data_IF_213772350672
#
_entry.id   IF_213772350672
#
_cell.length_a   1.000
_cell.length_b   1.000
_cell.length_c   1.000
_cell.angle_alpha   90.00
_cell.angle_beta   90.00
_cell.angle_gamma   90.00
#
_symmetry.space_group_name_H-M   'P 1'
#
loop_
_entity.id
_entity.type
_entity.pdbx_description
1 polymer ?
#
# COMPACT_ATOMS: atom_id res chain seq x y z
N UNK A 1 -14.90 20.01 12.56
CA UNK A 1 -14.32 18.64 12.33
C UNK A 1 -14.16 18.60 10.89
N UNK A 2 -13.58 17.98 9.66
CA UNK A 2 -13.64 17.68 8.55
C UNK A 2 -14.77 16.16 8.39
N UNK A 3 -15.78 16.81 7.16
CA UNK A 3 -16.53 15.17 7.12
C UNK A 3 -15.40 14.47 6.11
N UNK A 4 -14.37 13.51 6.52
CA UNK A 4 -13.50 13.73 6.12
C UNK A 4 -13.17 11.69 5.90
N UNK A 5 -13.49 11.31 5.47
CA UNK A 5 -12.80 9.48 5.54
C UNK A 5 -11.88 9.16 4.18
N UNK A 6 -10.59 8.45 4.20
CA UNK A 6 -9.63 7.80 3.29
C UNK A 6 -9.80 6.18 3.70
N UNK A 7 -9.82 5.52 2.56
CA UNK A 7 -8.69 4.57 2.77
C UNK A 7 -7.90 3.87 3.29
N UNK A 8 -7.34 2.88 3.98
CA UNK A 8 -6.17 2.32 4.96
C UNK A 8 -5.26 1.52 3.54
N UNK A 9 -4.82 2.10 3.00
CA UNK A 9 -4.03 1.19 1.66
C UNK A 9 -2.84 0.87 1.84
N UNK A 10 -2.01 -0.11 2.57
CA UNK A 10 -0.63 -0.11 2.49
C UNK A 10 -0.17 0.32 0.74
N UNK A 11 1.31 0.83 1.12
CA UNK A 11 2.20 1.08 -0.08
C UNK A 11 1.61 2.23 -1.03
N UNK A 12 0.45 2.83 -0.63
CA UNK A 12 -0.32 3.83 -1.16
C UNK A 12 0.13 5.20 -0.52
N UNK A 13 0.49 5.35 -0.15
CA UNK A 13 0.97 6.88 0.75
C UNK A 13 0.48 6.98 2.36
N UNK A 14 0.42 5.45 2.63
CA UNK A 14 -0.20 4.71 3.87
C UNK A 14 0.01 6.35 5.12
N UNK A 15 1.48 5.74 5.24
CA UNK A 15 2.36 6.64 6.17
C UNK A 15 2.01 8.22 5.74
N UNK A 16 2.18 8.78 5.13
CA UNK A 16 2.00 10.40 4.68
C UNK A 16 0.40 10.57 5.05
N UNK A 17 -0.50 9.68 4.90
CA UNK A 17 -2.01 9.91 4.82
C UNK A 17 -2.15 9.99 6.75
N UNK A 18 -1.24 9.03 7.09
CA UNK A 18 -1.67 8.71 8.70
C UNK A 18 -1.34 10.43 9.00
N UNK A 19 -0.36 10.44 9.04
CA UNK A 19 0.33 12.00 9.17
C UNK A 19 -0.54 13.30 9.03
N UNK A 20 -1.30 13.51 7.46
CA UNK A 20 -1.90 14.21 7.10
C UNK A 20 -3.44 14.43 8.04
N UNK A 21 -3.73 13.02 8.62
CA UNK A 21 -4.91 12.86 9.30
C UNK A 21 -4.88 13.32 10.59
N UNK A 22 -3.36 12.37 11.30
CA UNK A 22 -3.20 13.42 12.90
C UNK A 22 -2.98 14.78 13.08
N UNK A 23 -1.94 15.90 11.84
CA UNK A 23 -2.48 16.86 11.72
C UNK A 23 -4.00 17.31 11.78
N UNK A 24 -4.79 17.22 10.45
CA UNK A 24 -6.11 17.31 10.42
C UNK A 24 -6.71 17.43 11.80
N UNK A 25 -7.19 16.75 12.71
CA UNK A 25 -7.26 15.73 13.43
C UNK A 25 -7.01 16.48 14.82
N UNK A 26 -5.55 16.48 15.09
CA UNK A 26 -5.08 16.40 16.40
C UNK A 26 -3.93 17.88 16.37
N UNK A 27 -3.96 19.08 15.50
CA UNK A 27 -3.41 20.15 15.03
C UNK A 27 -2.24 20.70 15.74
N UNK A 28 -2.76 21.02 17.08
CA UNK A 28 -2.17 21.57 18.27
C UNK A 28 -0.98 20.90 18.48
N UNK A 29 -1.19 19.71 18.78
CA UNK A 29 -0.80 18.74 19.55
C UNK A 29 0.47 18.44 18.47
N UNK A 30 0.40 18.19 17.24
CA UNK A 30 1.12 17.79 15.87
C UNK A 30 2.01 18.79 15.88
N UNK A 31 2.19 20.20 15.85
CA UNK A 31 2.59 20.98 16.09
C UNK A 31 3.64 21.40 16.99
N UNK A 32 3.04 21.23 18.56
CA UNK A 32 3.95 21.20 20.02
C UNK A 32 4.69 20.36 19.79
N UNK A 33 4.89 19.02 19.05
CA UNK A 33 5.78 18.06 19.44
C UNK A 33 6.61 18.10 17.88
N UNK A 34 6.63 19.35 17.15
CA UNK A 34 7.54 19.55 16.09
C UNK A 34 7.49 18.29 15.06
N UNK A 35 5.57 18.02 14.52
CA UNK A 35 6.00 16.77 13.72
C UNK A 35 5.86 17.62 11.69
N UNK A 36 6.25 16.67 11.08
CA UNK A 36 6.38 17.23 9.86
C UNK A 36 5.78 15.79 9.15
N UNK A 37 4.77 16.15 8.05
CA UNK A 37 4.54 15.26 7.72
C UNK A 37 4.98 14.35 6.59
N UNK A 38 6.14 15.10 5.82
CA UNK A 38 7.19 14.90 4.93
C UNK A 38 8.49 13.58 5.90
N UNK A 39 8.71 13.85 7.31
CA UNK A 39 9.84 13.14 7.89
C UNK A 39 8.76 12.42 8.85
N UNK A 40 7.27 11.96 8.41
CA UNK A 40 6.84 11.00 9.40
C UNK A 40 7.23 9.54 8.64
N UNK A 41 7.64 8.57 10.07
CA UNK A 41 7.18 7.40 9.49
C UNK A 41 6.87 6.16 9.85
N UNK A 42 6.80 5.25 9.49
CA UNK A 42 5.48 3.56 10.21
C UNK A 42 6.33 3.39 11.90
N UNK A 43 7.76 3.61 12.16
CA UNK A 43 8.07 3.59 13.50
C UNK A 43 7.95 4.67 14.47
N UNK A 44 7.98 5.96 13.83
CA UNK A 44 7.82 7.16 14.75
C UNK A 44 6.29 7.91 14.41
N UNK A 45 5.23 6.91 13.98
CA UNK A 45 3.97 7.41 13.89
C UNK A 45 3.28 8.23 15.00
N UNK A 46 2.40 9.18 14.77
CA UNK A 46 2.03 10.11 16.30
C UNK A 46 0.18 9.65 15.70
N UNK A 47 -0.49 10.28 16.69
CA UNK A 47 -2.35 9.98 16.64
C UNK A 47 -2.45 8.55 16.26
N UNK A 48 -1.84 7.34 16.36
CA UNK A 48 -2.22 6.47 15.77
C UNK A 48 -3.15 5.98 17.05
N UNK A 49 -4.66 5.23 16.35
CA UNK A 49 -5.67 4.64 17.18
C UNK A 49 -7.02 5.88 17.26
N UNK A 50 -6.60 7.50 17.20
CA UNK A 50 -7.37 7.70 17.46
C UNK A 50 -8.80 8.48 16.50
N UNK A 51 -8.15 8.55 15.33
CA UNK A 51 -8.82 8.23 14.15
C UNK A 51 -9.09 6.90 13.07
N UNK A 52 -8.29 6.01 12.93
CA UNK A 52 -8.41 5.04 12.76
C UNK A 52 -9.44 3.78 12.80
N UNK A 53 -10.21 3.63 11.72
CA UNK A 53 -10.89 2.28 12.21
C UNK A 53 -11.52 1.41 11.43
N UNK A 54 -11.43 0.37 11.61
CA UNK A 54 -11.10 -1.07 11.10
C UNK A 54 -12.47 -1.71 9.82
N UNK A 55 -13.61 -1.07 9.88
CA UNK A 55 -14.30 -1.48 8.98
C UNK A 55 -15.11 0.19 8.83
N UNK A 56 -15.92 0.09 7.53
CA UNK A 56 -16.32 0.95 6.89
C UNK A 56 -17.21 1.46 7.68
N UNK A 57 -18.33 1.01 8.38
CA UNK A 57 -19.60 1.08 8.86
C UNK A 57 -19.20 2.15 10.07
N UNK A 58 -17.99 1.36 11.18
CA UNK A 58 -17.63 2.21 12.20
C UNK A 58 -16.61 3.30 11.93
N UNK A 59 -16.20 3.75 10.31
CA UNK A 59 -15.32 4.74 10.09
C UNK A 59 -17.17 5.61 9.54
N UNK A 60 -17.79 5.59 8.96
CA UNK A 60 -19.29 6.25 8.14
C UNK A 60 -20.03 7.03 9.54
N UNK A 61 -20.19 6.54 11.01
CA UNK A 61 -20.67 6.41 12.38
C UNK A 61 -19.49 7.37 12.51
N UNK A 62 -18.03 7.35 12.71
CA UNK A 62 -17.14 8.34 13.32
C UNK A 62 -17.35 9.78 12.65
N UNK A 63 -17.10 9.61 11.25
CA UNK A 63 -17.25 10.96 10.15
C UNK A 63 -18.52 11.49 10.02
N UNK A 64 -20.00 10.91 10.44
CA UNK A 64 -21.16 11.49 10.47
C UNK A 64 -21.54 11.35 9.04
N UNK A 65 -23.00 12.29 8.91
CA UNK A 65 -23.70 12.35 7.13
C UNK A 65 -22.52 13.10 6.62
N UNK A 66 -23.48 12.63 4.78
CA UNK A 66 -22.39 13.44 3.81
C UNK A 66 -21.04 13.08 4.23
N UNK A 67 -20.08 12.35 4.17
CA UNK A 67 -18.90 12.41 4.23
C UNK A 67 -18.15 12.48 2.60
N UNK A 68 -16.59 13.17 2.92
CA UNK A 68 -16.32 13.09 1.34
C UNK A 68 -15.39 11.81 1.62
N UNK A 69 -15.40 11.28 0.99
CA UNK A 69 -14.77 9.57 0.91
C UNK A 69 -13.85 9.71 -0.20
N UNK A 70 -11.96 9.43 -0.09
CA UNK A 70 -11.17 9.38 -0.91
C UNK A 70 -10.33 8.74 -0.71
N UNK A 71 -9.67 7.67 -1.68
CA UNK A 71 -8.95 7.05 -1.80
C UNK A 71 -7.79 7.19 -2.77
N UNK A 72 -6.19 7.10 -2.15
CA UNK A 72 -5.37 7.01 -3.06
C UNK A 72 -4.94 5.61 -3.36
N UNK A 73 -4.74 5.72 -4.94
CA UNK A 73 -4.81 4.05 -5.44
C UNK A 73 -3.36 4.33 -6.12
N UNK A 74 -3.03 3.16 -6.69
CA UNK A 74 -1.05 3.18 -7.05
C UNK A 74 -1.27 2.31 -8.30
N UNK A 75 -1.12 2.25 -9.15
CA UNK A 75 -0.07 1.39 -10.21
C UNK A 75 0.43 -0.04 -9.60
N UNK A 76 -0.33 -1.30 -10.10
CA UNK A 76 -0.38 -2.25 -9.22
C UNK A 76 1.13 -3.22 -8.97
N UNK A 77 2.05 -2.85 -9.97
CA UNK A 77 3.61 -3.81 -10.30
C UNK A 77 4.17 -2.53 -9.27
N UNK A 78 3.91 -0.83 -9.63
CA UNK A 78 4.95 -0.05 -8.48
C UNK A 78 4.44 -0.63 -7.35
N UNK A 79 3.28 -0.68 -6.83
CA UNK A 79 2.62 -1.10 -5.74
C UNK A 79 3.42 -2.21 -5.34
N UNK A 80 3.29 -3.41 -5.66
CA UNK A 80 3.69 -4.82 -5.49
C UNK A 80 5.22 -4.42 -5.24
N UNK A 81 6.17 -3.75 -6.30
CA UNK A 81 7.83 -3.58 -5.94
C UNK A 81 7.81 -2.49 -4.78
N UNK A 82 7.22 -1.73 -4.30
CA UNK A 82 7.45 -0.97 -3.51
C UNK A 82 6.91 -1.69 -2.16
N UNK A 83 6.03 -2.78 -2.29
CA UNK A 83 5.89 -3.73 -1.22
C UNK A 83 7.33 -4.84 -0.95
N UNK A 84 7.46 -5.32 -1.96
CA UNK A 84 8.81 -6.18 -2.34
C UNK A 84 10.19 -5.81 -1.47
N UNK A 85 10.56 -4.86 -2.29
CA UNK A 85 11.72 -3.74 -1.93
C UNK A 85 11.74 -3.75 -0.31
N UNK A 86 10.80 -3.32 0.39
CA UNK A 86 10.52 -2.81 2.05
C UNK A 86 10.46 -4.02 2.63
N UNK A 87 9.83 -4.92 2.44
CA UNK A 87 9.32 -6.61 3.10
C UNK A 87 10.02 -7.50 2.74
N UNK A 88 10.99 -7.88 1.61
CA UNK A 88 12.11 -8.34 1.38
C UNK A 88 12.97 -8.13 0.99
N UNK A 89 13.42 -6.68 1.49
CA UNK A 89 15.16 -6.14 1.47
C UNK A 89 15.25 -5.62 2.52
N UNK A 90 14.84 -4.68 2.84
CA UNK A 90 14.77 -3.54 3.90
C UNK A 90 14.76 -3.81 4.73
N UNK A 91 13.34 -4.76 5.30
CA UNK A 91 12.50 -4.80 6.50
C UNK A 91 13.01 -5.97 7.65
N UNK A 92 13.91 -6.02 8.47
CA UNK A 92 14.06 -7.14 9.63
C UNK A 92 13.24 -6.91 10.60
N UNK A 93 12.43 -6.20 10.99
CA UNK A 93 12.09 -5.90 12.06
C UNK A 93 11.16 -6.86 12.61
N UNK A 94 10.07 -7.41 11.91
CA UNK A 94 9.20 -8.36 12.12
C UNK A 94 9.39 -10.00 11.85
N UNK A 95 10.75 -10.41 10.86
CA UNK A 95 10.70 -11.34 10.74
C UNK A 95 12.39 -11.44 10.00
N UNK A 96 13.21 -12.40 10.67
CA UNK A 96 14.65 -12.46 9.98
C UNK A 96 14.93 -12.63 8.36
N UNK A 97 16.33 -12.08 8.08
CA UNK A 97 16.39 -12.52 6.64
C UNK A 97 15.86 -13.66 6.14
N UNK A 98 15.84 -14.69 6.66
CA UNK A 98 15.71 -15.95 6.89
C UNK A 98 14.17 -16.26 6.47
N UNK A 99 13.15 -15.61 7.33
CA UNK A 99 12.22 -15.87 7.65
C UNK A 99 11.17 -15.11 6.81
N UNK A 100 12.11 -13.83 6.41
CA UNK A 100 11.08 -12.75 5.65
C UNK A 100 10.55 -13.28 3.99
N UNK A 101 9.46 -13.37 3.63
CA UNK A 101 9.33 -13.53 2.36
C UNK A 101 8.57 -14.96 2.02
N UNK A 102 8.47 -15.87 3.26
CA UNK A 102 8.31 -17.01 2.72
C UNK A 102 9.18 -17.64 2.82
N UNK A 103 10.43 -17.44 3.51
CA UNK A 103 12.04 -17.83 3.41
C UNK A 103 12.69 -17.89 2.28
N UNK A 104 11.74 -17.63 0.69
CA UNK A 104 12.45 -17.12 -0.38
C UNK A 104 13.54 -16.51 -0.44
N UNK A 105 14.01 -15.64 0.74
CA UNK A 105 15.21 -14.69 0.53
C UNK A 105 15.60 -13.89 -0.52
N UNK A 106 16.33 -13.58 -1.75
CA UNK A 106 15.87 -13.03 -2.92
C UNK A 106 15.46 -13.25 -4.26
N UNK A 107 15.14 -14.68 -4.19
CA UNK A 107 14.11 -15.17 -5.09
C UNK A 107 12.59 -14.94 -5.49
N UNK A 108 12.50 -13.69 -6.21
CA UNK A 108 11.33 -13.29 -6.68
C UNK A 108 10.23 -14.01 -7.43
N UNK A 109 10.45 -14.89 -7.90
CA UNK A 109 9.74 -16.25 -8.58
C UNK A 109 9.17 -17.34 -6.98
N UNK A 110 10.13 -17.35 -6.18
CA UNK A 110 10.17 -18.51 -4.76
C UNK A 110 8.43 -17.29 -4.62
N UNK A 111 8.92 -15.54 -4.31
CA UNK A 111 7.95 -15.54 -3.28
C UNK A 111 6.59 -15.35 -4.13
N UNK A 112 6.77 -14.65 -5.33
CA UNK A 112 5.44 -14.57 -5.98
C UNK A 112 4.56 -15.47 -6.23
N UNK A 113 5.00 -16.69 -6.34
CA UNK A 113 4.62 -17.82 -6.37
C UNK A 113 3.56 -18.46 -4.97
N UNK A 114 4.59 -18.16 -3.95
CA UNK A 114 3.98 -18.64 -2.68
C UNK A 114 2.93 -17.51 -2.17
N UNK A 115 3.08 -15.97 -2.36
CA UNK A 115 2.12 -14.68 -2.23
C UNK A 115 0.94 -15.07 -3.33
N UNK A 116 0.99 -15.58 -4.38
CA UNK A 116 -0.17 -15.94 -5.27
C UNK A 116 -0.90 -17.05 -4.75
N UNK A 117 -0.57 -18.14 -4.22
CA UNK A 117 -1.11 -19.22 -3.68
C UNK A 117 -1.31 -18.86 -2.53
N UNK A 118 -0.90 -17.50 -1.38
CA UNK A 118 -1.51 -17.33 -0.32
C UNK A 118 -2.58 -16.27 -0.55
N UNK A 119 -2.66 -15.57 -1.38
CA UNK A 119 -3.62 -14.82 -1.60
C UNK A 119 -5.29 -15.68 -2.23
N UNK A 120 -4.51 -16.48 -2.73
CA UNK A 120 -5.86 -17.74 -3.35
C UNK A 120 -6.83 -18.09 -2.12
N UNK A 121 -5.81 -19.24 -1.18
CA UNK A 121 -6.13 -19.53 -0.24
C UNK A 121 -6.57 -18.45 1.02
N UNK A 122 -6.06 -17.51 1.22
CA UNK A 122 -6.76 -16.10 2.01
C UNK A 122 -8.20 -16.07 1.80
N UNK A 123 -8.31 -15.72 0.17
CA UNK A 123 -9.91 -15.07 0.01
C UNK A 123 -10.55 -16.60 0.19
N UNK A 124 -10.39 -17.72 -0.42
CA UNK A 124 -11.15 -18.97 -0.31
C UNK A 124 -11.45 -19.78 1.27
N UNK A 125 -10.61 -19.00 1.85
CA UNK A 125 -10.45 -19.76 3.64
C UNK A 125 -9.89 -20.81 3.90
N UNK A 126 -9.27 -21.71 2.68
CA UNK A 126 -8.29 -22.88 2.80
C UNK A 126 -6.78 -22.75 3.44
N UNK A 127 -6.52 -21.35 3.70
CA UNK A 127 -4.98 -21.44 4.80
C UNK A 127 -5.51 -20.80 6.17
N UNK A 128 -4.55 -21.13 7.38
CA UNK A 128 -4.78 -20.59 8.41
C UNK A 128 -3.62 -19.48 8.29
N UNK A 129 -5.20 -18.25 8.62
CA UNK A 129 -4.56 -16.79 9.02
C UNK A 129 -3.48 -16.35 9.92
N UNK A 130 -2.07 -16.84 9.56
CA UNK A 130 -0.96 -16.60 10.69
C UNK A 130 -0.66 -15.16 10.58
N UNK A 131 0.08 -14.52 11.96
CA UNK A 131 0.75 -13.86 11.71
C UNK A 131 1.40 -12.99 10.11
N UNK A 132 2.16 -14.21 9.82
CA UNK A 132 2.93 -14.30 8.58
C UNK A 132 2.23 -13.73 7.90
N UNK A 133 1.21 -14.89 7.57
CA UNK A 133 -0.01 -14.61 6.12
C UNK A 133 -0.73 -13.02 6.36
N UNK A 134 -1.27 -12.55 7.50
CA UNK A 134 -1.82 -11.53 7.59
C UNK A 134 -0.79 -10.62 7.16
N UNK A 135 0.26 -10.31 7.69
CA UNK A 135 1.28 -9.45 7.50
C UNK A 135 1.65 -9.03 6.19
N UNK A 136 1.54 -10.63 5.51
CA UNK A 136 1.67 -10.67 3.54
C UNK A 136 0.51 -10.06 3.12
N UNK A 137 -0.43 -10.39 3.32
CA UNK A 137 -1.81 -9.79 2.53
C UNK A 137 -2.18 -8.28 3.08
N UNK A 138 -1.62 -8.14 4.14
CA UNK A 138 -2.09 -6.42 4.34
C UNK A 138 -1.28 -5.62 3.05
N UNK A 139 -0.08 -5.91 3.34
CA UNK A 139 1.21 -5.40 2.08
C UNK A 139 0.79 -5.24 0.55
N UNK A 140 0.29 -6.89 0.00
CA UNK A 140 0.40 -7.01 -0.72
C UNK A 140 -1.21 -7.85 -1.98
N UNK A 141 -2.20 -8.20 -0.79
CA UNK A 141 -3.21 -7.87 -1.68
C UNK A 141 -3.70 -6.72 -2.39
N UNK A 142 -4.36 -7.12 -3.65
CA UNK A 142 -5.32 -6.33 -4.48
C UNK A 142 -5.30 -5.43 -3.47
N UNK A 143 -5.54 -4.08 -4.23
CA UNK A 143 -6.36 -2.47 -3.70
C UNK A 143 -7.66 -2.92 -3.90
N UNK A 144 -8.18 -3.48 -4.52
CA UNK A 144 -9.60 -3.95 -4.75
C UNK A 144 -10.47 -4.82 -3.42
N UNK A 145 -9.38 -5.02 -2.85
CA UNK A 145 -9.76 -6.11 -1.52
C UNK A 145 -9.83 -5.09 -0.25
N UNK A 146 -9.74 -3.82 -0.50
CA UNK A 146 -9.49 -3.07 1.14
C UNK A 146 -11.12 -1.87 0.56
N UNK A 147 -11.33 -1.58 2.24
CA UNK A 147 -12.25 -0.37 1.87
C UNK A 147 -13.99 -0.38 1.28
N UNK A 148 -14.44 -1.80 1.18
CA UNK A 148 -15.40 -2.61 0.46
C UNK A 148 -15.72 -2.24 -0.47
N UNK A 149 -14.66 -1.59 -1.36
CA UNK A 149 -14.67 -0.85 -2.60
C UNK A 149 -15.75 -1.81 -3.55
N UNK A 150 -16.11 -3.39 -3.57
CA UNK A 150 -17.10 -3.97 -4.13
C UNK A 150 -18.65 -3.81 -4.04
N UNK A 151 -19.01 -2.73 -2.81
CA UNK A 151 -20.54 -2.24 -2.83
C UNK A 151 -19.93 -0.90 -3.38
N UNK A 152 -18.80 -0.23 -2.38
CA UNK A 152 -18.93 1.80 -1.99
C UNK A 152 -18.10 2.40 -2.93
N UNK A 153 -16.95 1.49 -3.98
CA UNK A 153 -15.96 2.23 -4.69
C UNK A 153 -16.53 3.77 -5.12
N UNK A 154 -18.01 3.64 -5.78
CA UNK A 154 -18.89 4.57 -6.78
C UNK A 154 -18.44 6.35 -5.66
N UNK A 155 -19.00 5.82 -3.85
CA UNK A 155 -18.75 6.70 -3.32
C UNK A 155 -17.64 7.72 -3.03
N UNK A 156 -15.79 6.74 -3.34
CA UNK A 156 -14.75 7.30 -3.08
C UNK A 156 -14.47 7.97 -4.49
N UNK A 157 -13.67 9.34 -3.93
CA UNK A 157 -13.04 10.16 -4.51
C UNK A 157 -11.59 9.26 -4.75
N UNK A 158 -11.38 8.77 -6.06
CA UNK A 158 -10.14 8.29 -6.42
C UNK A 158 -9.27 8.96 -7.08
N UNK A 159 -8.35 8.89 -6.08
CA UNK A 159 -6.90 9.35 -6.70
C UNK A 159 -5.90 9.31 -6.59
N UNK A 160 -5.13 9.09 -8.02
CA UNK A 160 -4.05 7.94 -8.78
C UNK A 160 -2.91 8.67 -8.08
N UNK A 161 -2.29 7.43 -7.28
CA UNK A 161 -0.43 8.29 -6.76
C UNK A 161 -0.18 8.44 -8.11
N UNK A 162 0.17 8.37 -9.28
CA UNK A 162 0.48 8.83 -10.68
C UNK A 162 -0.28 9.78 -11.06
N UNK A 163 -1.24 10.15 -11.48
CA UNK A 163 -2.51 11.05 -12.18
C UNK A 163 -2.64 12.65 -11.86
N UNK A 164 -1.33 13.14 -12.56
CA UNK A 164 -1.57 14.49 -12.70
C UNK A 164 -1.32 14.71 -14.17
N UNK A 165 -2.05 15.76 -15.07
CA UNK A 165 -2.29 16.27 -16.15
C UNK A 165 -0.62 16.91 -17.30
N UNK A 166 0.33 17.06 -16.26
CA UNK A 166 1.70 17.69 -16.29
C UNK A 166 2.51 17.04 -15.20
N UNK A 167 2.01 16.13 -14.63
CA UNK A 167 2.25 16.03 -12.80
C UNK A 167 2.83 14.34 -12.63
N UNK A 168 1.96 13.45 -13.91
CA UNK A 168 2.18 12.23 -14.06
C UNK A 168 4.09 11.67 -14.36
N UNK A 169 4.27 12.07 -15.55
CA UNK A 169 5.37 11.45 -16.22
C UNK A 169 6.40 12.23 -14.96
N UNK A 170 6.40 13.86 -14.71
CA UNK A 170 7.32 13.95 -13.65
C UNK A 170 7.72 13.45 -12.88
N UNK A 171 6.04 13.56 -11.92
CA UNK A 171 6.26 12.67 -10.76
C UNK A 171 6.72 11.11 -10.89
N UNK A 172 6.69 9.90 -11.80
CA UNK A 172 7.25 8.78 -11.80
C UNK A 172 8.80 9.45 -12.35
N UNK A 173 9.10 10.14 -13.35
CA UNK A 173 10.57 10.40 -13.77
C UNK A 173 10.98 10.96 -12.30
N UNK A 174 10.67 11.60 -11.41
CA UNK A 174 11.28 12.14 -10.24
C UNK A 174 11.42 11.52 -9.18
N UNK A 175 10.69 10.53 -8.94
CA UNK A 175 11.02 9.24 -8.35
C UNK A 175 11.83 8.24 -8.95
N UNK A 176 12.18 8.10 -10.36
CA UNK A 176 13.06 7.43 -10.78
C UNK A 176 14.26 8.11 -10.24
N UNK A 177 14.40 9.35 -10.80
CA UNK A 177 15.61 9.87 -9.94
C UNK A 177 15.86 10.56 -8.68
N UNK A 178 15.10 10.31 -7.85
CA UNK A 178 14.99 10.25 -6.31
C UNK A 178 14.95 8.37 -5.67
N UNK A 179 14.87 7.34 -6.83
CA UNK A 179 15.68 5.96 -6.57
C UNK A 179 17.06 5.83 -6.59
N UNK A 180 17.17 6.60 -7.65
CA UNK A 180 18.47 6.68 -8.50
C UNK A 180 19.09 7.52 -7.57
N UNK A 181 18.90 8.92 -6.77
CA UNK A 181 19.83 9.76 -6.04
C UNK A 181 20.09 8.94 -4.71
N UNK A 182 19.27 7.89 -4.05
CA UNK A 182 18.81 7.66 -2.78
C UNK A 182 19.62 5.88 -2.84
N UNK A 183 19.91 5.93 -4.04
CA UNK A 183 21.07 4.75 -4.60
C UNK A 183 20.36 3.34 -3.72
N UNK A 184 18.96 2.92 -4.55
CA UNK A 184 18.04 1.55 -3.55
C UNK A 184 18.52 0.86 -4.79
N UNK A 185 19.75 0.13 -5.13
CA UNK A 185 19.17 -1.04 -6.60
C UNK A 185 18.67 -1.86 -6.39
N UNK A 186 18.39 -2.35 -5.26
CA UNK A 186 17.01 -3.50 -5.07
C UNK A 186 15.49 -2.99 -5.90
N UNK A 187 14.85 -1.53 -5.87
CA UNK A 187 14.35 -1.22 -6.68
C UNK A 187 14.60 -1.45 -8.18
N UNK A 188 15.25 -0.89 -8.85
CA UNK A 188 15.68 -1.24 -10.38
C UNK A 188 16.26 -2.91 -10.47
N UNK A 189 16.64 -3.67 -9.43
CA UNK A 189 16.99 -4.54 -9.70
C UNK A 189 15.23 -5.44 -10.28
N UNK A 190 14.40 -5.25 -8.81
CA UNK A 190 13.48 -5.87 -8.60
C UNK A 190 12.43 -5.59 -9.94
N UNK A 191 12.36 -4.34 -10.27
CA UNK A 191 11.93 -3.97 -11.19
C UNK A 191 12.52 -4.39 -12.69
N UNK A 192 13.61 -4.43 -13.26
CA UNK A 192 14.19 -5.10 -14.46
C UNK A 192 13.92 -7.13 -14.09
N UNK A 193 13.71 -7.69 -12.84
CA UNK A 193 13.44 -8.77 -12.95
C UNK A 193 11.82 -8.80 -13.25
N UNK A 194 11.30 -8.24 -12.85
CA UNK A 194 9.81 -8.31 -13.36
C UNK A 194 9.33 -8.30 -14.43
N UNK A 195 10.13 -7.14 -15.04
CA UNK A 195 9.76 -6.73 -16.85
C UNK A 195 10.81 -8.01 -17.63
N UNK A 196 11.34 -9.04 -17.01
CA UNK A 196 11.72 -9.80 -17.72
C UNK A 196 11.82 -11.41 -18.04
N UNK A 197 10.85 -11.46 -17.28
CA UNK A 197 10.21 -12.79 -16.02
C UNK A 197 8.83 -12.76 -16.69
N UNK A 198 8.50 -13.37 -18.06
CA UNK A 198 7.07 -13.26 -18.12
C UNK A 198 6.22 -14.36 -16.86
N UNK A 199 6.85 -15.46 -16.47
CA UNK A 199 5.99 -15.98 -15.50
C UNK A 199 5.56 -15.32 -14.58
N UNK A 200 6.77 -14.74 -14.08
CA UNK A 200 6.11 -13.66 -12.62
C UNK A 200 5.44 -12.47 -13.14
N UNK A 201 5.58 -11.76 -14.44
CA UNK A 201 4.85 -10.86 -14.65
C UNK A 201 3.07 -11.17 -14.59
N UNK A 202 3.00 -12.66 -15.53
CA UNK A 202 1.56 -13.29 -15.55
C UNK A 202 1.45 -13.94 -14.17
N UNK A 203 2.12 -13.29 -13.22
CA UNK A 203 1.21 -13.68 -12.10
C UNK A 203 0.75 -12.71 -10.95
N UNK A 204 1.45 -11.68 -11.31
CA UNK A 204 1.24 -10.43 -10.65
C UNK A 204 0.03 -10.00 -11.61
N UNK A 205 -0.25 -10.32 -12.24
CA UNK A 205 -1.60 -9.65 -13.51
C UNK A 205 -2.39 -10.65 -12.89
N UNK A 206 -2.36 -11.34 -12.60
CA UNK A 206 -3.45 -12.50 -11.61
C UNK A 206 -4.18 -12.27 -10.56
N UNK A 207 -2.98 -12.22 -9.84
CA UNK A 207 -3.03 -11.22 -8.25
C UNK A 207 -4.04 -10.17 -8.41
N UNK A 208 -3.43 -8.86 -9.55
CA UNK A 208 -3.88 -7.52 -9.42
C UNK A 208 -4.73 -7.40 -10.38
N UNK A 209 -5.17 -8.23 -11.58
CA UNK A 209 -6.06 -8.46 -12.26
C UNK A 209 -7.37 -6.90 -12.09
N UNK A 210 -8.27 -7.26 -10.86
CA UNK A 210 -8.95 -6.31 -10.45
C UNK A 210 -8.47 -5.05 -10.28
N UNK A 211 -7.54 -4.90 -9.96
CA UNK A 211 -7.03 -3.46 -10.00
C UNK A 211 -6.71 -2.82 -10.99
N UNK A 212 -6.08 -3.19 -11.91
CA UNK A 212 -6.07 -2.77 -12.92
C UNK A 212 -7.43 -2.53 -13.75
N UNK A 213 -8.65 -3.14 -14.34
CA UNK A 213 -9.92 -2.74 -14.06
C UNK A 213 -10.63 -2.21 -13.85
N UNK A 214 -10.72 -2.23 -12.32
CA UNK A 214 -11.44 -1.55 -11.66
C UNK A 214 -11.23 0.10 -10.97
N UNK A 215 -9.79 0.44 -11.63
CA UNK A 215 -9.00 1.88 -11.02
C UNK A 215 -8.76 2.31 -12.62
N UNK A 216 -8.68 1.51 -14.00
CA UNK A 216 -8.44 1.97 -15.21
C UNK A 216 -7.09 2.42 -15.40
N UNK A 217 -6.39 1.22 -14.76
CA UNK A 217 -4.54 0.99 -15.15
C UNK A 217 -4.52 0.49 -16.49
N UNK A 218 -3.46 0.89 -16.91
CA UNK A 218 -2.79 0.57 -18.75
C UNK A 218 -1.55 -0.04 -18.60
#
# INVERSE_FOLDING_TARGET
MYRLATCQIEKNMATIRDATFCFLTNHTEFIARKRTISTTFWSNKFCTDIFERRTFASAMELVGENPTLFAVVRHPIDRFLSGYVDKCHKTVFYYSAEERCFGCKYDMRCFVEKMYKTLLGYYDGSIKKSRMVKYYVRHFAPQTWYCEFDKHKNDYILINYHTGINGTRKIADDFEKVYEQAQDPFRKVAEKRVLSDDYVMGLLMRMYFYDFIEFGFK
#
